data_IF_441480764319
#
_entry.id   IF_441480764319
#
_cell.length_a   1.000
_cell.length_b   1.000
_cell.length_c   1.000
_cell.angle_alpha   90.00
_cell.angle_beta   90.00
_cell.angle_gamma   90.00
#
_symmetry.space_group_name_H-M   'P 1'
#
loop_
_entity.id
_entity.type
_entity.pdbx_description
1 polymer ?
#
# COMPACT_ATOMS: atom_id res chain seq x y z
N UNK A 1 20.31 -5.25 -18.34
CA UNK A 1 20.82 -6.05 -16.75
C UNK A 1 21.00 -4.93 -15.50
N UNK A 2 19.92 -5.43 -14.96
CA UNK A 2 19.76 -4.99 -13.57
C UNK A 2 20.86 -4.47 -12.24
N UNK A 3 21.48 -3.74 -12.32
CA UNK A 3 22.61 -4.09 -11.20
C UNK A 3 21.80 -3.53 -10.50
N UNK A 4 22.45 -4.35 -8.63
CA UNK A 4 21.44 -3.95 -7.72
C UNK A 4 22.89 -3.84 -6.35
N UNK A 5 22.52 -3.17 -5.27
CA UNK A 5 23.97 -3.32 -4.48
C UNK A 5 23.74 -4.07 -3.85
N UNK A 6 24.70 -5.05 -3.73
CA UNK A 6 24.99 -6.30 -2.71
C UNK A 6 24.73 -6.07 -1.50
N UNK A 7 24.50 -4.94 -0.53
CA UNK A 7 23.34 -5.37 0.67
C UNK A 7 21.99 -5.27 0.55
N UNK A 8 21.20 -4.81 -0.10
CA UNK A 8 20.35 -4.64 -1.03
C UNK A 8 19.76 -6.47 -1.02
N UNK A 9 20.80 -7.07 -2.20
CA UNK A 9 20.63 -8.30 -2.87
C UNK A 9 20.58 -9.41 -1.58
N UNK A 10 22.09 -9.18 -0.69
CA UNK A 10 21.68 -9.92 0.33
C UNK A 10 20.68 -10.19 1.39
N UNK A 11 20.23 -8.83 1.81
CA UNK A 11 18.90 -8.53 2.69
C UNK A 11 17.84 -9.38 1.51
N UNK A 12 17.58 -9.54 0.58
CA UNK A 12 16.95 -9.56 -0.16
C UNK A 12 16.60 -10.85 -0.50
N UNK A 13 17.82 -11.76 0.16
CA UNK A 13 18.06 -13.59 -0.07
C UNK A 13 17.85 -13.86 1.41
N UNK A 14 17.48 -13.29 2.34
CA UNK A 14 17.64 -13.46 3.99
C UNK A 14 18.68 -13.55 4.29
N UNK A 15 19.78 -13.17 4.03
CA UNK A 15 21.21 -13.23 4.91
C UNK A 15 20.77 -12.85 6.71
N UNK A 16 20.53 -11.92 6.30
CA UNK A 16 20.13 -10.69 7.81
C UNK A 16 19.30 -9.12 7.22
N UNK A 17 19.01 -8.40 8.26
CA UNK A 17 18.57 -7.29 8.26
C UNK A 17 19.75 -6.31 7.44
N UNK A 18 19.26 -5.36 6.20
CA UNK A 18 20.13 -4.24 6.09
C UNK A 18 21.76 -4.05 6.94
N UNK A 19 21.39 -3.73 8.30
CA UNK A 19 22.25 -3.67 9.32
C UNK A 19 23.36 -4.40 9.66
N UNK A 20 22.97 -5.98 9.43
CA UNK A 20 23.83 -6.86 9.97
C UNK A 20 24.31 -7.19 8.67
N UNK A 21 24.03 -7.20 7.73
CA UNK A 21 24.26 -7.52 6.39
C UNK A 21 25.26 -6.33 6.27
N UNK A 22 25.97 -5.42 6.49
CA UNK A 22 26.21 -4.49 6.46
C UNK A 22 27.77 -4.68 7.25
N UNK A 23 27.02 -5.14 8.72
CA UNK A 23 28.23 -5.84 9.45
C UNK A 23 29.44 -7.13 8.71
N UNK A 24 27.90 -7.80 8.63
CA UNK A 24 28.85 -9.66 7.56
C UNK A 24 29.86 -8.94 6.55
N UNK A 25 29.23 -7.83 5.59
CA UNK A 25 30.34 -7.65 4.69
C UNK A 25 31.48 -6.57 5.08
N UNK A 26 31.34 -5.71 6.30
CA UNK A 26 32.62 -5.09 6.88
C UNK A 26 33.59 -6.27 7.62
N UNK A 27 33.20 -7.28 8.09
CA UNK A 27 33.90 -8.09 8.66
C UNK A 27 34.04 -9.21 7.71
N UNK A 28 34.11 -8.73 6.17
CA UNK A 28 35.03 -9.01 5.34
C UNK A 28 34.61 -10.84 5.08
N UNK A 29 33.36 -11.44 5.61
CA UNK A 29 32.57 -12.78 5.08
C UNK A 29 31.75 -12.85 4.11
N UNK A 30 31.91 -12.07 2.82
CA UNK A 30 31.50 -12.05 1.83
C UNK A 30 32.03 -11.93 0.68
N UNK A 31 32.38 -12.81 -0.48
CA UNK A 31 33.43 -12.92 -1.14
C UNK A 31 32.00 -12.87 -2.81
N UNK A 32 32.41 -11.80 -4.07
CA UNK A 32 32.12 -11.87 -5.30
C UNK A 32 33.05 -12.13 -6.31
N UNK A 33 32.72 -13.24 -7.00
CA UNK A 33 33.20 -13.73 -8.17
C UNK A 33 34.66 -14.18 -7.44
N UNK A 34 34.71 -14.73 -6.14
CA UNK A 34 35.99 -15.15 -5.64
C UNK A 34 36.65 -13.88 -4.82
N UNK A 35 36.67 -12.92 -5.00
CA UNK A 35 37.02 -11.67 -4.44
C UNK A 35 36.33 -10.90 -3.01
N UNK A 36 36.83 -10.89 -1.83
CA UNK A 36 36.44 -9.94 -0.39
C UNK A 36 35.91 -8.95 -0.85
N UNK A 37 34.85 -8.68 -0.86
CA UNK A 37 33.79 -7.24 -0.69
C UNK A 37 33.58 -7.06 1.02
N UNK A 38 33.87 -5.64 1.09
CA UNK A 38 33.58 -4.85 2.17
C UNK A 38 32.57 -3.71 2.01
N UNK A 39 32.20 -3.28 1.34
CA UNK A 39 31.99 -2.07 0.49
C UNK A 39 30.07 -2.45 0.08
N UNK A 40 29.21 -1.79 0.88
CA UNK A 40 27.91 -2.72 0.76
C UNK A 40 27.23 -1.77 -0.20
N UNK A 41 27.60 -0.68 -0.50
CA UNK A 41 26.94 0.03 -1.79
C UNK A 41 28.16 -0.45 -3.61
N UNK A 42 28.54 -1.41 -3.19
CA UNK A 42 29.08 -2.14 -4.58
C UNK A 42 28.07 -2.55 -5.47
N UNK A 43 27.71 -2.28 -6.48
CA UNK A 43 26.73 -3.25 -7.51
C UNK A 43 27.30 -4.26 -8.31
N UNK A 44 26.32 -5.67 -7.89
CA UNK A 44 26.46 -6.86 -8.54
C UNK A 44 25.47 -6.42 -9.76
N UNK A 45 25.56 -8.09 -10.82
CA UNK A 45 24.74 -7.99 -11.37
C UNK A 45 24.09 -9.68 -10.68
N UNK A 46 22.83 -9.79 -10.16
CA UNK A 46 22.03 -10.89 -9.32
C UNK A 46 21.95 -12.42 -10.48
N UNK A 47 22.36 -12.09 -12.01
CA UNK A 47 21.83 -13.23 -13.05
C UNK A 47 23.87 -13.72 -13.09
N UNK A 48 24.40 -12.96 -13.24
CA UNK A 48 25.91 -13.61 -13.34
C UNK A 48 26.40 -13.68 -12.28
N UNK A 49 26.53 -12.65 -11.51
CA UNK A 49 27.51 -12.84 -10.44
C UNK A 49 27.60 -14.04 -9.50
N UNK A 50 28.73 -14.51 -8.84
CA UNK A 50 28.62 -15.18 -7.79
C UNK A 50 29.10 -14.76 -6.44
N UNK A 51 27.78 -14.77 -5.60
CA UNK A 51 27.94 -14.31 -4.28
C UNK A 51 28.19 -15.27 -3.07
N UNK A 52 29.23 -15.45 -2.24
CA UNK A 52 29.62 -15.72 -1.28
C UNK A 52 29.30 -15.49 -0.05
N UNK A 53 28.52 -16.25 1.07
CA UNK A 53 29.07 -15.85 2.54
C UNK A 53 29.29 -16.36 3.21
N UNK A 54 30.56 -16.61 4.21
CA UNK A 54 31.26 -17.63 4.88
C UNK A 54 31.33 -18.82 4.04
N UNK A 55 31.64 -19.19 2.51
CA UNK A 55 32.06 -19.77 1.77
C UNK A 55 30.92 -20.39 1.10
N UNK A 56 30.09 -20.10 1.32
CA UNK A 56 28.67 -20.95 1.44
C UNK A 56 27.41 -20.41 0.07
N UNK A 57 27.23 -20.45 -1.24
CA UNK A 57 26.55 -19.66 -2.39
C UNK A 57 25.26 -19.45 -1.34
N UNK A 58 25.07 -18.15 -1.88
CA UNK A 58 23.67 -17.20 -1.41
C UNK A 58 22.54 -18.12 -2.15
N UNK A 59 21.74 -18.86 -1.61
CA UNK A 59 20.45 -19.39 -2.46
C UNK A 59 19.55 -18.53 -2.60
N UNK A 60 18.92 -18.73 -3.62
CA UNK A 60 17.51 -17.79 -4.28
C UNK A 60 16.37 -17.96 -2.93
N UNK A 61 15.99 -17.54 -1.93
CA UNK A 61 14.89 -17.15 -1.23
C UNK A 61 13.63 -17.03 -1.97
N UNK A 62 12.45 -17.93 -1.56
CA UNK A 62 11.38 -17.44 -2.50
C UNK A 62 10.92 -16.47 -1.53
N UNK A 63 10.33 -15.49 -2.36
CA UNK A 63 9.72 -14.20 -1.79
C UNK A 63 7.97 -14.63 -1.28
N UNK A 64 7.60 -14.15 -0.63
CA UNK A 64 6.34 -14.73 0.46
C UNK A 64 5.59 -13.97 0.49
N UNK A 65 4.02 -13.52 0.14
CA UNK A 65 3.32 -12.39 0.07
C UNK A 65 1.85 -12.71 1.01
N UNK A 66 1.87 -12.28 2.16
CA UNK A 66 0.52 -12.51 2.65
C UNK A 66 -0.32 -11.17 3.25
N UNK A 67 -1.63 -11.25 3.20
CA UNK A 67 -2.58 -10.69 3.47
C UNK A 67 -2.85 -10.65 5.09
N UNK A 68 -2.94 -9.48 5.69
CA UNK A 68 -3.37 -9.59 6.92
C UNK A 68 -4.59 -8.70 7.12
N UNK A 69 -5.63 -9.21 7.84
CA UNK A 69 -6.83 -8.33 8.34
C UNK A 69 -6.20 -7.76 9.78
N UNK A 70 -5.23 -6.58 10.10
CA UNK A 70 -5.02 -6.52 11.47
C UNK A 70 -6.52 -6.21 12.47
N UNK A 71 -6.04 -6.49 13.75
CA UNK A 71 -6.87 -6.08 14.51
C UNK A 71 -6.25 -4.82 15.11
N UNK A 72 -7.28 -4.25 15.92
CA UNK A 72 -6.86 -2.97 16.84
C UNK A 72 -5.68 -4.00 17.56
N UNK A 73 -5.08 -2.72 17.89
CA UNK A 73 -4.22 -2.73 19.62
C UNK A 73 -3.31 -3.92 19.23
N UNK A 74 -2.86 -3.89 18.01
CA UNK A 74 -1.47 -5.31 17.31
C UNK A 74 -0.72 -3.92 17.28
N UNK A 75 0.29 -3.96 16.90
CA UNK A 75 1.02 -2.98 16.19
C UNK A 75 1.84 -3.28 14.84
N UNK A 76 2.21 -2.75 14.10
CA UNK A 76 2.76 -2.77 12.73
C UNK A 76 4.30 -2.85 12.93
N UNK A 77 4.48 -3.83 13.59
CA UNK A 77 6.18 -3.84 13.70
C UNK A 77 6.78 -5.38 13.41
N UNK A 78 8.31 -5.73 13.68
CA UNK A 78 8.52 -7.07 13.58
C UNK A 78 8.57 -7.57 14.91
N UNK A 79 9.02 -6.72 16.03
CA UNK A 79 9.07 -6.68 17.04
C UNK A 79 9.14 -6.27 17.98
N UNK A 80 8.37 -6.23 19.21
CA UNK A 80 8.19 -5.45 20.02
C UNK A 80 8.76 -5.65 21.49
N UNK A 81 8.40 -5.28 22.41
CA UNK A 81 9.28 -6.07 23.93
C UNK A 81 7.86 -5.62 24.95
N UNK A 82 6.90 -5.16 24.85
CA UNK A 82 5.52 -4.62 25.24
C UNK A 82 4.09 -5.68 24.97
N UNK A 83 4.31 -5.30 23.51
CA UNK A 83 3.17 -5.27 22.28
C UNK A 83 3.08 -6.44 21.50
N UNK A 84 1.83 -6.78 21.19
CA UNK A 84 1.35 -8.03 20.40
C UNK A 84 1.84 -7.40 19.11
N UNK A 85 2.61 -7.89 18.22
CA UNK A 85 3.28 -7.21 16.73
C UNK A 85 2.16 -8.50 15.83
N UNK A 86 1.89 -7.56 14.32
CA UNK A 86 1.42 -8.15 13.42
C UNK A 86 1.98 -9.68 12.58
N UNK A 87 3.31 -9.81 13.59
CA UNK A 87 4.26 -10.86 13.22
C UNK A 87 3.55 -12.20 14.05
N UNK A 88 3.36 -12.11 15.50
CA UNK A 88 2.47 -12.66 16.13
C UNK A 88 1.30 -13.13 16.22
N UNK A 89 0.21 -12.70 15.10
CA UNK A 89 -0.62 -13.41 14.00
C UNK A 89 -0.52 -13.90 13.19
N UNK A 90 1.07 -14.17 12.66
CA UNK A 90 0.97 -15.51 11.61
C UNK A 90 1.77 -16.47 12.30
N UNK A 91 1.54 -17.63 12.06
CA UNK A 91 1.98 -19.15 12.07
C UNK A 91 3.47 -18.39 12.52
N UNK A 92 4.13 -19.38 13.36
CA UNK A 92 5.39 -19.20 13.73
C UNK A 92 6.54 -19.71 12.29
N UNK A 93 6.20 -20.82 11.55
CA UNK A 93 6.96 -21.43 10.61
C UNK A 93 6.97 -20.93 9.45
N UNK A 94 6.18 -19.75 9.17
CA UNK A 94 6.23 -19.23 8.29
C UNK A 94 6.31 -17.08 8.62
N UNK A 95 6.45 -16.81 9.83
CA UNK A 95 6.74 -15.58 10.13
C UNK A 95 8.45 -15.15 10.17
N UNK A 96 9.17 -15.50 9.29
CA UNK A 96 10.71 -16.24 9.22
C UNK A 96 10.98 -15.10 7.95
N UNK A 97 11.48 -14.09 8.79
CA UNK A 97 12.03 -13.31 8.05
C UNK A 97 10.74 -11.92 7.19
N UNK A 98 9.79 -11.88 7.61
CA UNK A 98 8.52 -11.44 7.39
C UNK A 98 8.63 -9.78 7.77
N UNK A 99 8.21 -8.78 7.06
CA UNK A 99 7.92 -7.49 7.84
C UNK A 99 7.07 -7.35 7.01
N UNK A 100 6.30 -5.74 7.51
CA UNK A 100 4.96 -4.95 6.81
C UNK A 100 5.50 -4.34 6.20
N UNK A 101 4.66 -4.48 5.27
CA UNK A 101 4.73 -3.48 3.94
C UNK A 101 3.90 -2.10 4.51
N UNK A 102 4.45 -1.28 4.86
CA UNK A 102 4.01 0.16 5.67
C UNK A 102 3.42 0.01 7.01
N UNK A 103 2.57 0.94 7.17
CA UNK A 103 1.86 0.24 8.76
C UNK A 103 0.68 0.98 9.03
N UNK A 104 0.04 0.80 10.21
CA UNK A 104 -1.58 0.98 10.49
C UNK A 104 -0.81 1.25 11.75
N UNK A 105 -1.43 2.48 12.19
CA UNK A 105 -1.46 2.79 14.24
C UNK A 105 -2.12 1.41 15.10
N UNK A 106 -1.77 1.46 15.94
CA UNK A 106 -1.94 0.44 17.07
C UNK A 106 -3.61 0.33 16.90
N UNK A 107 -4.14 1.39 16.98
CA UNK A 107 -5.69 1.57 17.27
C UNK A 107 -6.44 1.67 15.99
N UNK A 108 -6.08 1.08 14.55
CA UNK A 108 -6.38 0.96 13.20
C UNK A 108 -6.58 -0.75 12.72
N UNK A 109 -7.51 -0.62 12.13
CA UNK A 109 -7.73 -2.23 11.44
C UNK A 109 -7.30 -2.29 10.14
N UNK A 110 -7.96 -3.57 9.66
CA UNK A 110 -7.60 -4.01 8.20
C UNK A 110 -6.71 -4.46 7.65
N UNK A 111 -6.59 -4.51 6.28
CA UNK A 111 -5.93 -4.75 5.22
C UNK A 111 -4.73 -3.95 5.89
N UNK A 112 -3.35 -5.33 6.00
CA UNK A 112 -1.90 -4.83 5.76
C UNK A 112 -1.13 -6.12 5.19
N UNK A 113 -0.01 -5.52 4.35
CA UNK A 113 0.61 -7.09 3.58
C UNK A 113 1.85 -7.09 4.53
N UNK A 114 2.07 -8.54 4.01
CA UNK A 114 4.02 -8.89 5.21
C UNK A 114 4.22 -9.66 3.96
N UNK A 115 5.35 -9.52 4.04
CA UNK A 115 6.54 -10.02 2.77
C UNK A 115 7.86 -10.04 3.39
N UNK A 116 8.54 -10.99 2.85
CA UNK A 116 10.26 -11.04 3.16
C UNK A 116 11.27 -10.19 1.36
N UNK A 117 10.53 -9.46 0.74
CA UNK A 117 11.14 -8.66 -0.26
C UNK A 117 11.08 -7.14 0.07
N UNK A 118 12.21 -6.81 0.34
CA UNK A 118 12.47 -5.91 0.84
C UNK A 118 12.03 -4.77 0.27
N UNK A 119 11.92 -4.54 -1.22
CA UNK A 119 11.81 -3.28 -2.39
C UNK A 119 10.56 -3.13 -2.70
N UNK A 120 9.74 -4.11 -2.59
CA UNK A 120 8.39 -3.75 -2.76
C UNK A 120 7.55 -3.18 -1.86
N UNK A 121 8.26 -2.84 -0.25
CA UNK A 121 7.64 -1.33 0.89
C UNK A 121 7.81 -0.59 0.51
N UNK A 122 8.95 -0.09 -0.39
CA UNK A 122 8.79 1.45 -1.65
C UNK A 122 8.05 1.62 -2.61
N UNK A 123 7.80 0.20 -3.48
CA UNK A 123 6.99 0.24 -4.51
C UNK A 123 5.07 0.12 -4.52
N UNK A 124 5.09 0.25 -3.11
CA UNK A 124 3.73 -0.27 -2.61
C UNK A 124 3.15 1.07 -2.09
N UNK A 125 3.82 1.81 -1.31
CA UNK A 125 4.02 2.66 0.10
C UNK A 125 4.14 3.98 -0.41
N UNK A 126 5.54 4.36 -1.23
CA UNK A 126 5.70 5.61 -1.90
C UNK A 126 4.99 6.58 -2.62
N UNK A 127 4.61 7.89 -1.50
CA UNK A 127 3.32 8.56 -2.22
C UNK A 127 3.82 9.14 -3.37
N UNK A 128 4.91 8.83 -4.01
CA UNK A 128 5.40 9.31 -4.97
C UNK A 128 4.81 8.52 -6.53
N UNK A 129 4.40 7.59 -5.79
CA UNK A 129 3.87 6.26 -7.14
C UNK A 129 2.41 6.05 -7.03
N UNK A 130 1.78 7.50 -6.14
CA UNK A 130 0.17 7.43 -6.38
C UNK A 130 -0.54 6.33 -6.51
N UNK A 131 -0.13 5.37 -5.45
CA UNK A 131 -0.92 3.83 -4.66
C UNK A 131 -2.11 4.20 -4.34
N UNK A 132 -3.33 4.06 -4.73
CA UNK A 132 -4.76 3.94 -3.77
C UNK A 132 -4.54 3.00 -2.48
N UNK A 133 -5.25 3.65 -1.50
CA UNK A 133 -5.48 3.02 -0.59
C UNK A 133 -6.67 3.42 0.44
N UNK A 134 -7.87 2.44 0.08
CA UNK A 134 -9.21 2.92 0.81
C UNK A 134 -9.58 2.97 2.50
N UNK A 135 -10.46 2.89 2.60
CA UNK A 135 -10.68 3.48 4.26
C UNK A 135 -11.95 3.23 4.44
N UNK A 136 -12.65 2.09 5.50
CA UNK A 136 -13.76 3.60 6.03
C UNK A 136 -13.54 3.23 7.27
N UNK A 137 -14.09 4.30 7.36
CA UNK A 137 -14.05 5.61 8.56
C UNK A 137 -15.29 5.68 9.75
N UNK A 138 -15.58 5.61 10.87
CA UNK A 138 -16.86 5.78 11.83
C UNK A 138 -16.24 7.19 12.69
N UNK A 139 -16.97 8.01 13.05
CA UNK A 139 -16.93 9.10 13.61
C UNK A 139 -17.97 9.76 14.73
N UNK A 140 -17.93 10.42 15.28
CA UNK A 140 -18.38 10.58 16.76
C UNK A 140 -19.72 11.27 16.43
N UNK A 141 -20.02 12.23 15.06
CA UNK A 141 -21.06 12.37 15.05
C UNK A 141 -21.28 12.81 13.53
N UNK A 142 -22.43 13.25 13.03
CA UNK A 142 -23.74 12.89 11.80
C UNK A 142 -22.36 13.64 10.62
N UNK A 143 -22.36 12.69 9.35
CA UNK A 143 -21.38 13.24 8.59
C UNK A 143 -22.24 14.15 7.25
N UNK A 144 -21.98 15.55 7.16
CA UNK A 144 -22.49 16.75 6.46
C UNK A 144 -21.74 16.62 5.04
N UNK A 145 -22.46 17.57 4.28
CA UNK A 145 -22.01 17.62 2.68
C UNK A 145 -20.87 18.16 2.84
N UNK A 146 -20.56 19.42 3.64
CA UNK A 146 -19.57 20.42 4.00
C UNK A 146 -18.18 19.69 4.69
N UNK A 147 -18.22 18.69 5.38
CA UNK A 147 -17.33 17.77 5.80
C UNK A 147 -16.93 17.02 4.44
N UNK A 148 -17.81 16.49 3.82
CA UNK A 148 -17.50 15.53 2.31
C UNK A 148 -16.67 16.66 1.34
N UNK A 149 -17.12 17.85 1.29
CA UNK A 149 -16.13 18.66 0.52
C UNK A 149 -14.82 19.07 0.56
N UNK A 150 -14.87 19.51 2.09
CA UNK A 150 -13.41 19.98 2.64
C UNK A 150 -12.60 19.02 2.65
N UNK A 151 -12.97 17.62 3.14
CA UNK A 151 -12.35 16.07 3.61
C UNK A 151 -11.65 16.03 2.06
N UNK A 152 -12.82 16.03 1.00
CA UNK A 152 -12.11 15.96 -0.31
C UNK A 152 -11.05 16.93 -1.11
N UNK A 153 -11.28 18.19 -0.88
CA UNK A 153 -10.39 19.19 -1.54
C UNK A 153 -8.95 19.47 -1.11
N UNK A 154 -8.96 18.50 0.32
CA UNK A 154 -7.59 18.33 0.68
C UNK A 154 -7.85 19.64 2.54
N UNK A 155 -6.61 18.88 2.88
CA UNK A 155 -7.21 20.06 4.79
C UNK A 155 -5.43 20.07 5.30
N UNK A 156 -5.44 21.23 5.43
CA UNK A 156 -4.53 21.80 6.39
C UNK A 156 -3.80 20.45 7.61
N UNK A 157 -2.58 19.38 7.48
CA UNK A 157 -2.44 19.20 8.92
C UNK A 157 -0.78 18.73 8.66
N UNK A 158 0.23 18.93 10.03
CA UNK A 158 0.98 19.02 10.08
C UNK A 158 2.26 19.99 9.11
N UNK A 159 1.94 21.22 9.38
CA UNK A 159 2.44 22.11 8.31
C UNK A 159 2.16 22.10 6.63
N UNK A 160 1.29 21.32 6.16
CA UNK A 160 1.01 20.84 4.76
C UNK A 160 -0.31 20.74 4.66
N UNK A 161 -0.92 20.88 3.11
CA UNK A 161 -1.99 20.81 2.69
C UNK A 161 -1.78 19.14 2.20
N UNK A 162 -2.40 18.15 2.63
CA UNK A 162 -2.86 16.91 2.19
C UNK A 162 -3.09 16.95 0.72
N UNK A 163 -3.44 16.19 0.14
CA UNK A 163 -3.62 16.00 -1.68
C UNK A 163 -5.20 15.76 -1.23
N UNK A 164 -6.02 16.17 -2.85
CA UNK A 164 -7.04 16.13 -2.79
C UNK A 164 -7.23 14.53 -2.97
N UNK A 165 -8.33 14.22 -2.48
CA UNK A 165 -8.85 12.47 -2.15
C UNK A 165 -10.73 12.36 -2.54
N UNK A 166 -10.79 10.99 -2.77
CA UNK A 166 -12.00 10.95 -3.04
C UNK A 166 -13.03 10.57 -1.48
N UNK A 167 -13.99 10.92 -1.13
CA UNK A 167 -14.79 11.00 -0.41
C UNK A 167 -16.10 10.55 -0.46
N UNK A 168 -16.93 9.33 0.39
CA UNK A 168 -18.01 9.71 0.20
C UNK A 168 -18.95 8.86 1.47
N UNK A 169 -20.26 9.62 1.57
CA UNK A 169 -21.26 8.83 2.80
C UNK A 169 -20.99 7.63 2.76
N UNK A 170 -21.37 6.85 3.26
CA UNK A 170 -21.81 5.52 3.56
C UNK A 170 -22.44 5.10 4.56
N UNK A 171 -23.10 5.84 6.01
CA UNK A 171 -23.75 6.49 6.60
C UNK A 171 -23.70 7.47 7.55
N UNK A 172 -24.54 7.70 8.21
CA UNK A 172 -25.09 9.05 9.07
C UNK A 172 -23.56 9.64 9.89
N UNK A 173 -23.01 8.46 10.35
CA UNK A 173 -21.50 9.03 10.98
C UNK A 173 -20.50 8.10 10.59
N UNK A 174 -20.70 7.40 9.43
CA UNK A 174 -19.38 6.76 8.69
C UNK A 174 -19.31 7.30 6.81
N UNK A 175 -18.12 7.23 6.68
CA UNK A 175 -17.68 7.45 5.09
C UNK A 175 -16.35 6.61 5.00
N UNK A 176 -16.11 6.61 3.66
CA UNK A 176 -15.18 5.94 3.06
C UNK A 176 -14.48 6.95 2.29
N UNK A 177 -13.06 6.94 2.22
CA UNK A 177 -11.69 7.66 1.53
C UNK A 177 -10.77 6.92 1.07
N UNK A 178 -10.49 7.48 -0.07
CA UNK A 178 -9.03 6.43 -1.09
C UNK A 178 -8.12 7.94 -1.00
N UNK A 179 -6.96 7.32 -0.64
CA UNK A 179 -5.78 8.11 -0.30
C UNK A 179 -4.60 8.17 -1.41
N UNK A 180 -3.40 8.10 -2.06
CA UNK A 180 -2.63 8.37 -2.76
C UNK A 180 -1.37 8.54 -1.91
N UNK A 181 -1.38 8.88 -0.68
CA UNK A 181 -0.74 9.38 0.27
C UNK A 181 -0.40 8.84 1.93
N UNK A 182 0.05 8.99 2.53
CA UNK A 182 0.12 8.56 3.64
C UNK A 182 1.17 9.02 4.80
N UNK A 183 0.40 10.60 5.18
CA UNK A 183 0.93 10.75 6.06
C UNK A 183 0.59 10.30 7.70
N UNK A 184 1.80 10.24 8.76
CA UNK A 184 1.53 10.27 10.10
C UNK A 184 -0.44 10.52 10.60
N UNK A 185 -0.82 9.54 10.87
CA UNK A 185 -2.11 9.76 11.49
C UNK A 185 -2.98 10.77 10.36
N UNK A 186 -2.88 10.65 8.96
CA UNK A 186 -3.14 11.68 8.31
C UNK A 186 -4.77 11.41 8.60
N UNK A 187 -5.65 10.79 8.27
CA UNK A 187 -7.43 10.56 8.46
C UNK A 187 -7.21 11.00 9.92
N UNK A 188 -7.06 10.74 10.51
CA UNK A 188 -7.37 11.20 11.64
C UNK A 188 -7.20 12.77 11.88
N UNK A 189 -6.13 13.54 12.09
CA UNK A 189 -5.77 14.48 12.08
C UNK A 189 -6.42 15.25 11.20
N UNK A 190 -7.01 14.95 9.92
CA UNK A 190 -8.11 15.47 9.20
C UNK A 190 -9.32 15.75 9.41
N UNK A 191 -9.77 14.55 9.76
CA UNK A 191 -11.07 14.43 10.87
C UNK A 191 -11.45 15.82 12.01
N UNK A 192 -10.02 15.39 13.03
CA UNK A 192 -9.69 16.61 14.18
C UNK A 192 -9.83 18.22 13.52
N UNK A 193 -9.03 18.21 12.73
CA UNK A 193 -9.02 19.72 11.86
C UNK A 193 -10.56 20.01 11.86
N UNK A 194 -11.79 19.25 10.93
CA UNK A 194 -12.41 19.68 10.87
C UNK A 194 -13.51 19.30 11.67
N UNK A 195 -13.17 19.07 12.91
CA UNK A 195 -13.88 19.12 14.40
C UNK A 195 -14.73 17.53 14.29
N UNK A 196 -13.83 16.42 13.82
CA UNK A 196 -14.51 15.02 14.08
C UNK A 196 -13.36 14.26 14.93
N UNK A 197 -14.15 13.23 15.53
CA UNK A 197 -13.33 12.38 16.06
C UNK A 197 -13.39 11.19 15.62
N UNK A 198 -12.26 10.48 15.19
CA UNK A 198 -12.37 8.91 14.39
C UNK A 198 -12.40 7.67 15.49
N UNK A 199 -13.48 6.89 15.47
CA UNK A 199 -13.90 6.03 16.55
C UNK A 199 -13.52 4.66 15.71
N UNK A 200 -13.69 4.57 14.68
CA UNK A 200 -12.68 3.55 14.14
C UNK A 200 -12.54 3.86 13.10
N UNK A 201 -11.33 2.97 12.45
CA UNK A 201 -10.59 3.12 11.21
C UNK A 201 -9.75 1.96 10.42
N UNK A 202 -10.35 1.45 9.20
CA UNK A 202 -10.35 -0.12 8.86
C UNK A 202 -10.14 0.47 7.34
N UNK A 203 -8.73 0.05 7.04
CA UNK A 203 -8.27 0.02 6.10
C UNK A 203 -8.84 -1.36 5.11
N UNK A 204 -9.38 -1.27 4.13
CA UNK A 204 -10.26 -2.04 3.62
C UNK A 204 -9.49 -2.55 2.20
N UNK A 205 -8.76 -1.84 1.20
CA UNK A 205 -8.37 -2.10 0.33
C UNK A 205 -6.83 -1.25 -0.47
N UNK A 206 -5.98 -2.17 -0.95
CA UNK A 206 -4.73 -1.44 -1.71
C UNK A 206 -4.60 -1.50 -3.09
N UNK A 207 -4.55 -0.62 -3.48
CA UNK A 207 -4.27 -1.10 -4.71
C UNK A 207 -5.54 -2.14 -5.60
N UNK A 208 -5.00 -3.16 -5.85
CA UNK A 208 -6.19 -4.62 -6.65
C UNK A 208 -6.93 -5.74 -4.91
N UNK A 209 -5.83 -5.04 -4.25
CA UNK A 209 -6.29 -5.97 -3.02
C UNK A 209 -7.53 -5.81 -1.85
N UNK A 210 -8.13 -6.51 -2.14
CA UNK A 210 -9.38 -6.08 -0.58
C UNK A 210 -9.49 -7.36 0.25
N UNK A 211 -9.55 -7.08 1.89
CA UNK A 211 -9.86 -8.37 2.14
C UNK A 211 -10.79 -9.19 1.92
N UNK A 212 -12.05 -9.37 1.13
CA UNK A 212 -12.99 -10.33 0.59
C UNK A 212 -13.10 -11.22 1.50
N UNK A 213 -13.84 -11.27 2.80
CA UNK A 213 -14.17 -12.19 3.16
C UNK A 213 -13.41 -12.47 4.57
N UNK A 214 -11.61 -12.24 4.34
CA UNK A 214 -11.23 -12.50 5.36
C UNK A 214 -11.44 -11.94 6.85
N UNK A 215 -11.74 -12.67 8.20
CA UNK A 215 -12.07 -12.39 9.27
C UNK A 215 -10.56 -11.31 9.88
N UNK A 216 -11.35 -10.68 10.82
CA UNK A 216 -10.30 -9.76 11.88
C UNK A 216 -9.61 -10.42 12.67
N UNK A 217 -8.27 -10.62 12.51
CA UNK A 217 -7.07 -11.72 13.09
C UNK A 217 -6.25 -12.42 12.17
N UNK A 218 -7.16 -12.78 11.31
CA UNK A 218 -6.95 -13.52 10.06
C UNK A 218 -6.01 -13.56 8.79
N UNK A 219 -5.19 -14.04 8.12
CA UNK A 219 -4.22 -14.23 7.14
C UNK A 219 -4.30 -15.15 6.12
N UNK A 220 -3.94 -14.67 5.02
CA UNK A 220 -3.86 -15.59 4.07
C UNK A 220 -2.72 -15.15 2.72
N UNK A 221 -2.52 -16.10 2.16
CA UNK A 221 -1.44 -15.80 1.05
C UNK A 221 -1.80 -15.04 -0.10
N UNK A 222 -1.06 -14.20 -0.61
CA UNK A 222 -1.27 -13.37 -1.57
C UNK A 222 -1.17 -14.62 -2.79
N UNK A 223 -2.19 -15.08 -4.23
CA UNK A 223 -1.23 -16.23 -4.77
C UNK A 223 -2.40 -15.99 -6.07
N UNK A 224 -1.43 -16.06 -7.67
CA UNK A 224 -2.28 -16.27 -8.39
C UNK A 224 -2.63 -14.43 -8.96
N UNK A 225 -3.41 -14.66 -9.87
CA UNK A 225 -3.95 -13.34 -10.29
C UNK A 225 -3.90 -12.11 -9.73
N UNK A 226 -4.67 -11.95 -8.07
CA UNK A 226 -4.13 -11.36 -7.41
C UNK A 226 -2.63 -11.10 -7.49
N UNK A 227 -1.66 -11.17 -7.14
CA UNK A 227 -0.39 -11.23 -7.27
C UNK A 227 0.03 -10.86 -8.70
N UNK A 228 -0.21 -11.24 -10.40
CA UNK A 228 -0.14 -11.05 -10.81
C UNK A 228 -0.36 -9.50 -11.82
N UNK A 229 -1.37 -9.12 -11.06
CA UNK A 229 -2.38 -8.06 -11.56
C UNK A 229 -1.30 -7.11 -10.59
N UNK A 230 -1.37 -7.07 -8.75
CA UNK A 230 -0.19 -6.37 -8.42
C UNK A 230 1.27 -5.36 -8.49
N UNK A 231 1.81 -7.18 -8.98
CA UNK A 231 3.28 -6.99 -9.63
C UNK A 231 3.29 -6.02 -11.28
N UNK A 232 1.99 -5.68 -11.91
CA UNK A 232 1.81 -5.25 -13.25
C UNK A 232 1.57 -3.71 -12.43
N UNK A 233 0.44 -3.68 -11.67
CA UNK A 233 0.62 -1.97 -11.31
C UNK A 233 1.84 -1.44 -10.79
N UNK A 234 2.60 -2.27 -9.92
CA UNK A 234 3.74 -1.84 -9.12
C UNK A 234 4.93 -1.86 -10.63
N UNK A 235 4.93 -1.94 -11.46
CA UNK A 235 5.82 -2.10 -12.42
C UNK A 235 6.97 -1.10 -12.86
N UNK A 236 6.04 0.05 -13.00
CA UNK A 236 7.07 1.24 -12.85
C UNK A 236 7.41 2.34 -11.51
N UNK A 237 7.06 1.67 -10.91
CA UNK A 237 6.68 2.47 -9.25
C UNK A 237 7.94 2.55 -8.89
N UNK A 238 8.62 4.02 -8.58
CA UNK A 238 10.14 4.05 -7.81
C UNK A 238 10.50 3.63 -6.75
N UNK A 239 11.08 2.48 -6.33
CA UNK A 239 12.02 2.04 -5.66
C UNK A 239 12.77 2.96 -4.61
N UNK A 240 13.19 4.25 -5.60
CA UNK A 240 14.45 5.30 -4.67
C UNK A 240 14.33 5.86 -3.44
N UNK A 241 14.74 6.00 -2.13
CA UNK A 241 14.86 6.58 -1.28
C UNK A 241 15.05 7.70 -1.84
N UNK A 242 14.40 8.74 -2.04
CA UNK A 242 15.36 10.65 -2.04
C UNK A 242 15.93 10.68 -0.56
N UNK A 243 17.22 10.95 -0.39
CA UNK A 243 18.15 10.97 0.91
C UNK A 243 17.56 12.49 0.40
N UNK A 244 16.93 13.45 1.44
CA UNK A 244 16.68 14.56 1.43
C UNK A 244 18.22 14.84 2.38
N UNK A 245 18.95 15.47 1.66
CA UNK A 245 20.14 16.24 1.89
C UNK A 245 19.55 17.58 3.24
N UNK A 246 19.50 17.72 4.29
CA UNK A 246 19.32 18.56 4.60
C UNK A 246 20.17 20.33 4.46
N UNK A 247 19.35 21.12 4.43
CA UNK A 247 19.57 22.67 3.94
C UNK A 247 20.82 23.26 3.50
N UNK A 248 21.08 23.11 2.15
CA UNK A 248 21.39 24.41 1.74
C UNK A 248 20.78 25.55 0.83
N UNK A 249 20.54 26.61 0.81
CA UNK A 249 19.97 27.10 -0.86
C UNK A 249 20.83 27.29 -1.62
N UNK A 250 20.53 26.63 -2.40
CA UNK A 250 21.53 26.87 -3.77
C UNK A 250 20.25 26.41 -4.83
N UNK A 251 20.43 27.69 -5.76
CA UNK A 251 20.23 27.53 -6.95
C UNK A 251 19.87 26.42 -8.14
N UNK A 252 18.48 26.20 -8.21
CA UNK A 252 18.85 25.07 -9.15
C UNK A 252 18.66 25.97 -10.46
N UNK A 253 19.83 26.08 -11.08
CA UNK A 253 19.71 25.89 -12.67
C UNK A 253 18.92 25.23 -13.64
N UNK A 254 18.13 25.82 -14.45
CA UNK A 254 17.28 24.86 -15.00
C UNK A 254 17.97 23.80 -15.45
N UNK A 255 17.74 22.85 -16.36
CA UNK A 255 17.44 21.62 -17.26
C UNK A 255 16.35 21.37 -17.31
N UNK A 256 16.03 22.55 -18.55
CA UNK A 256 14.61 22.27 -19.33
C UNK A 256 15.04 21.05 -20.13
N UNK A 257 14.14 19.80 -20.09
CA UNK A 257 13.85 18.77 -20.50
C UNK A 257 12.95 19.42 -21.84
N UNK A 258 12.87 19.59 -23.19
CA UNK A 258 12.21 20.52 -24.39
C UNK A 258 12.21 18.93 -24.63
N UNK A 259 10.77 18.72 -24.20
CA UNK A 259 9.84 17.52 -24.98
C UNK A 259 8.59 18.24 -25.71
N UNK A 260 8.72 18.74 -26.71
CA UNK A 260 8.20 18.90 -28.37
C UNK A 260 6.44 19.45 -27.64
N UNK A 261 6.36 20.61 -27.65
CA UNK A 261 4.82 21.13 -27.72
C UNK A 261 4.72 21.00 -29.08
N UNK A 262 3.44 20.14 -29.33
CA UNK A 262 3.17 20.22 -31.01
C UNK A 262 1.76 19.46 -30.62
N UNK A 263 0.95 19.99 -29.85
CA UNK A 263 -0.46 19.42 -30.15
C UNK A 263 -1.51 19.69 -28.84
N UNK A 264 -1.28 20.94 -28.54
CA UNK A 264 -2.05 21.13 -27.51
C UNK A 264 -2.75 22.96 -27.52
N UNK A 265 -2.59 22.95 -29.14
CA UNK A 265 -3.41 24.70 -29.62
C UNK A 265 -4.42 24.37 -30.97
N UNK A 266 -5.47 23.10 -30.73
CA UNK A 266 -6.49 23.76 -31.68
C UNK A 266 -7.66 23.18 -30.97
N UNK A 267 -8.31 23.58 -30.29
CA UNK A 267 -9.20 23.80 -29.54
C UNK A 267 -9.67 24.24 -28.53
N UNK A 268 -9.63 25.51 -29.15
CA UNK A 268 -10.50 27.01 -28.07
C UNK A 268 -10.53 28.14 -29.07
N UNK A 269 -11.55 27.64 -30.41
CA UNK A 269 -12.41 28.93 -31.08
C UNK A 269 -13.23 28.12 -31.94
N UNK A 270 -14.71 28.76 -31.75
CA UNK A 270 -16.02 28.45 -31.64
C UNK A 270 -17.02 27.98 -31.07
N UNK A 271 -17.76 28.58 -30.24
CA UNK A 271 -18.93 28.66 -30.78
C UNK A 271 -19.75 29.60 -29.76
N UNK A 272 -20.27 30.91 -29.55
CA UNK A 272 -21.17 31.56 -29.02
C UNK A 272 -22.41 31.46 -29.60
N UNK A 273 -23.85 30.67 -28.66
CA UNK A 273 -25.21 31.05 -29.19
C UNK A 273 -26.10 29.88 -29.07
N UNK A 274 -26.72 30.47 -28.57
CA UNK A 274 -27.76 29.18 -28.62
C UNK A 274 -28.66 29.00 -27.05
N UNK A 275 -29.86 29.28 -26.52
CA UNK A 275 -30.35 29.69 -25.76
C UNK A 275 -32.01 29.35 -26.40
N UNK A 276 -32.83 28.51 -25.62
CA UNK A 276 -33.13 27.52 -24.88
C UNK A 276 -34.21 26.48 -25.49
N UNK A 277 -34.84 25.17 -24.57
CA UNK A 277 -35.77 24.24 -24.96
C UNK A 277 -36.06 23.00 -24.46
N UNK A 278 -36.95 23.15 -23.55
CA UNK A 278 -37.68 22.14 -23.08
C UNK A 278 -37.47 20.83 -23.72
N UNK A 279 -37.63 19.51 -22.83
CA UNK A 279 -38.61 18.23 -22.71
C UNK A 279 -37.43 17.17 -21.85
N UNK A 280 -38.68 16.86 -21.56
CA UNK A 280 -39.33 15.84 -20.90
C UNK A 280 -38.56 14.58 -20.17
N UNK A 281 -39.62 14.51 -19.22
CA UNK A 281 -39.32 13.73 -18.09
C UNK A 281 -40.18 12.30 -18.68
N UNK A 282 -38.96 11.08 -18.28
CA UNK A 282 -39.70 9.56 -18.43
C UNK A 282 -39.06 8.75 -16.87
N UNK A 283 -40.01 8.52 -16.66
CA UNK A 283 -40.30 7.89 -15.41
C UNK A 283 -40.20 5.82 -16.14
N UNK A 284 -39.43 5.36 -15.19
CA UNK A 284 -39.43 4.42 -15.34
C UNK A 284 -40.02 3.49 -14.69
N UNK A 285 -41.32 3.63 -13.64
CA UNK A 285 -41.91 2.63 -12.69
C UNK A 285 -41.50 0.78 -13.26
N UNK A 286 -40.55 0.15 -12.37
CA UNK A 286 -40.78 -1.06 -12.35
C UNK A 286 -41.26 -2.19 -11.37
N UNK A 287 -42.54 -2.93 -11.31
CA UNK A 287 -43.51 -3.06 -10.32
C UNK A 287 -42.76 -4.34 -9.47
N UNK A 288 -43.17 -4.03 -8.08
CA UNK A 288 -42.48 -5.23 -7.15
C UNK A 288 -43.91 -6.03 -7.36
N UNK A 289 -43.45 -7.56 -7.77
CA UNK A 289 -44.66 -8.75 -7.81
C UNK A 289 -43.76 -9.49 -6.78
N UNK A 290 -44.29 -9.66 -5.61
CA UNK A 290 -44.26 -10.98 -4.00
C UNK A 290 -44.95 -12.05 -4.86
N UNK A 291 -44.41 -13.37 -4.98
CA UNK A 291 -45.27 -14.75 -4.83
C UNK A 291 -43.90 -15.23 -4.02
N UNK A 292 -44.82 -15.55 -2.46
CA UNK A 292 -44.12 -16.90 -1.86
C UNK A 292 -44.40 -18.12 -2.08
N UNK A 293 -43.44 -18.91 -1.73
CA UNK A 293 -43.99 -20.47 -1.09
C UNK A 293 -42.90 -21.47 -0.65
N UNK A 294 -43.25 -21.53 0.25
CA UNK A 294 -42.60 -22.97 1.24
C UNK A 294 -41.83 -24.17 0.80
N UNK A 295 -40.89 -24.48 1.27
CA UNK A 295 -39.80 -25.58 0.94
C UNK A 295 -39.17 -26.15 1.68
N UNK A 296 -39.33 -26.45 2.78
CA UNK A 296 -38.61 -27.33 3.19
C UNK A 296 -37.22 -28.13 2.73
N UNK A 297 -36.06 -28.47 3.62
CA UNK A 297 -35.08 -29.70 3.03
C UNK A 297 -33.71 -29.71 3.70
N UNK A 298 -33.28 -30.33 4.16
CA UNK A 298 -32.17 -31.18 5.17
C UNK A 298 -31.20 -31.36 4.15
N UNK A 299 -29.84 -31.20 4.31
CA UNK A 299 -29.02 -31.83 4.50
C UNK A 299 -27.54 -31.49 4.31
N UNK A 300 -26.88 -31.46 4.84
CA UNK A 300 -25.52 -31.93 5.32
C UNK A 300 -24.66 -32.06 4.09
N UNK A 301 -23.80 -31.26 3.69
CA UNK A 301 -22.38 -31.52 3.00
C UNK A 301 -21.15 -30.82 3.22
N UNK A 302 -19.81 -31.45 3.88
CA UNK A 302 -18.68 -30.94 3.59
C UNK A 302 -18.14 -30.78 2.47
N UNK A 303 -17.61 -28.89 2.92
CA UNK A 303 -17.69 -28.56 1.39
C UNK A 303 -15.60 -28.52 1.83
N UNK A 304 -15.07 -29.15 0.70
CA UNK A 304 -13.48 -28.79 0.88
C UNK A 304 -13.01 -27.33 0.35
N UNK A 305 -11.56 -26.95 1.56
CA UNK A 305 -11.33 -26.00 0.90
C UNK A 305 -10.55 -25.71 -0.68
N UNK A 306 -10.33 -24.92 -1.82
CA UNK A 306 -9.59 -24.73 -2.73
C UNK A 306 -8.37 -24.67 -2.27
N UNK A 307 -7.12 -25.50 -2.51
CA UNK A 307 -6.12 -25.47 -3.00
C UNK A 307 -5.47 -24.48 -4.01
N UNK A 308 -4.40 -23.12 -3.18
CA UNK A 308 -4.13 -22.51 -3.76
C UNK A 308 -2.35 -23.11 -4.51
#
# INVERSE_FOLDING_TARGET
MAQIRIDKYLADMGIGTRSEVKKILKSGQVTLNGEKIKKPEQKINSETDEVLVNQKPVVYQKFEYYMLNKAGGVVSATKDKKEKTVLDCIDSKKRKDLFPVGRLDKDSEGLLLLTNQGDLVNRIMRAGNYHEKEYEVTVDREITETFIRKMSSGVPILGTVTRPCTVYKTGDKSFSIILTQGLNRQIRRMCEYLGYHVCTLKRIRIMNLTLDGLKCGEYREICGDEWKKLNELIRDSSSETVIRTGGQHGNISGRTNKRTGAEAERSSKGILSGRPGDHEQQRVRRTVRSTGKNGKGNRNRSGRQPNC
#
